data_IF_195012325513
#
_entry.id   IF_195012325513
#
_cell.length_a   1.000
_cell.length_b   1.000
_cell.length_c   1.000
_cell.angle_alpha   90.00
_cell.angle_beta   90.00
_cell.angle_gamma   90.00
#
_symmetry.space_group_name_H-M   'P 1'
#
loop_
_entity.id
_entity.type
_entity.pdbx_description
1 polymer ?
#
# COMPACT_ATOMS: atom_id res chain seq x y z
N UNK A 1 -11.65 -28.47 12.29
CA UNK A 1 -10.92 -28.24 13.36
C UNK A 1 -12.36 -26.70 13.70
N UNK A 2 -12.73 -26.63 14.12
CA UNK A 2 -13.56 -25.39 14.88
C UNK A 2 -12.87 -24.04 14.58
N UNK A 3 -12.92 -23.40 13.67
CA UNK A 3 -12.61 -22.06 13.98
C UNK A 3 -13.53 -20.80 14.92
N UNK A 4 -12.67 -20.66 15.91
CA UNK A 4 -13.15 -19.47 17.18
C UNK A 4 -13.38 -18.29 16.09
N UNK A 5 -14.78 -17.67 16.13
CA UNK A 5 -15.28 -16.69 15.93
C UNK A 5 -14.93 -15.76 16.95
N UNK A 6 -13.58 -15.24 17.08
CA UNK A 6 -13.46 -14.29 18.25
C UNK A 6 -14.15 -12.90 17.32
N UNK A 7 -15.39 -12.95 17.86
CA UNK A 7 -15.95 -11.84 18.38
C UNK A 7 -15.74 -10.29 19.06
N UNK A 8 -14.19 -9.90 18.42
CA UNK A 8 -14.01 -8.83 18.80
C UNK A 8 -14.66 -7.67 18.79
N UNK A 9 -15.48 -7.88 20.17
CA UNK A 9 -15.84 -6.42 20.48
C UNK A 9 -15.24 -5.21 20.42
N UNK A 10 -14.99 -4.56 19.77
CA UNK A 10 -14.02 -3.10 19.71
C UNK A 10 -14.68 -2.55 21.26
N UNK A 11 -13.87 -2.68 22.18
CA UNK A 11 -14.10 -2.21 23.37
C UNK A 11 -14.09 -0.62 23.28
N UNK A 12 -14.38 0.23 22.49
CA UNK A 12 -14.12 1.34 22.31
C UNK A 12 -13.38 2.15 23.14
N UNK A 13 -12.83 3.37 23.32
CA UNK A 13 -12.32 4.23 23.91
C UNK A 13 -13.08 4.80 25.04
N UNK A 14 -14.21 4.46 25.72
CA UNK A 14 -15.19 4.78 26.43
C UNK A 14 -14.32 4.45 28.02
N UNK A 15 -13.28 3.93 28.03
CA UNK A 15 -12.80 3.42 29.32
C UNK A 15 -11.92 4.57 29.74
N UNK A 16 -11.28 5.43 29.04
CA UNK A 16 -10.71 6.60 29.45
C UNK A 16 -11.00 7.80 29.86
N UNK A 17 -12.53 7.97 29.47
CA UNK A 17 -13.51 8.58 29.85
C UNK A 17 -14.24 8.41 31.54
N UNK A 18 -12.88 8.28 32.23
CA UNK A 18 -13.30 7.92 33.98
C UNK A 18 -13.56 9.43 33.97
N UNK A 19 -14.68 9.75 34.95
CA UNK A 19 -15.06 10.95 35.12
C UNK A 19 -14.26 11.28 36.40
N UNK A 20 -13.45 12.60 35.13
CA UNK A 20 -13.05 13.98 36.53
C UNK A 20 -14.29 14.44 36.35
N UNK A 21 -15.49 14.40 37.32
CA UNK A 21 -15.70 15.63 37.60
C UNK A 21 -15.20 16.96 38.26
N UNK A 22 -15.31 17.73 37.88
CA UNK A 22 -15.22 19.16 38.66
C UNK A 22 -13.68 19.49 39.00
N UNK A 23 -12.38 19.32 38.47
CA UNK A 23 -11.30 19.82 38.88
C UNK A 23 -10.62 20.97 37.07
N UNK A 24 -10.29 21.90 37.50
CA UNK A 24 -9.76 22.84 35.98
C UNK A 24 -8.60 21.88 35.36
N UNK A 25 -9.01 21.73 33.80
CA UNK A 25 -7.98 20.99 33.04
C UNK A 25 -6.58 21.64 33.14
N UNK A 26 -6.02 21.58 33.99
CA UNK A 26 -4.24 22.50 33.55
C UNK A 26 -3.78 21.35 32.65
N UNK A 27 -3.91 22.13 31.28
CA UNK A 27 -3.13 21.88 30.29
C UNK A 27 -2.54 20.31 30.53
N UNK A 28 -2.48 18.92 30.15
CA UNK A 28 -1.93 18.26 30.52
C UNK A 28 -1.43 18.41 28.62
N UNK A 29 -0.53 18.14 28.80
CA UNK A 29 0.57 17.92 27.43
C UNK A 29 -0.24 16.62 26.46
N UNK A 30 -0.94 16.07 27.01
CA UNK A 30 -1.19 15.03 26.33
C UNK A 30 -2.79 15.45 25.47
N UNK A 31 -2.29 14.95 24.16
CA UNK A 31 -3.45 14.99 23.08
C UNK A 31 -3.97 13.27 22.53
N UNK A 32 -5.12 13.64 22.43
CA UNK A 32 -5.40 12.51 21.47
C UNK A 32 -6.73 12.37 20.51
N UNK A 33 -6.67 11.49 19.73
CA UNK A 33 -7.05 11.43 18.50
C UNK A 33 -8.13 10.22 17.65
N UNK A 34 -8.59 10.21 17.62
CA UNK A 34 -9.89 8.60 17.02
C UNK A 34 -10.40 9.63 15.86
N UNK A 35 -10.45 8.78 14.96
CA UNK A 35 -11.21 8.84 13.58
C UNK A 35 -11.42 7.65 12.27
N UNK A 36 -12.10 7.76 12.03
CA UNK A 36 -12.38 7.02 10.62
C UNK A 36 -12.04 7.84 9.45
N UNK A 37 -11.78 6.29 8.18
CA UNK A 37 -11.32 6.71 6.98
C UNK A 37 -12.33 5.67 6.57
N UNK A 38 -13.10 6.11 5.56
CA UNK A 38 -14.01 4.79 4.22
C UNK A 38 -13.65 5.34 2.64
N UNK A 39 -13.27 4.13 2.33
CA UNK A 39 -13.57 3.90 0.83
C UNK A 39 -14.85 3.51 0.56
N UNK A 40 -15.69 4.49 0.00
CA UNK A 40 -17.22 3.35 -0.33
C UNK A 40 -16.85 2.59 -1.61
N UNK A 41 -16.48 2.34 -2.73
CA UNK A 41 -16.17 1.50 -3.52
C UNK A 41 -15.11 1.63 -4.30
N UNK A 42 -13.78 0.29 -3.96
CA UNK A 42 -12.78 0.56 -4.31
C UNK A 42 -12.85 -0.45 -5.81
N UNK A 43 -12.47 0.67 -6.48
CA UNK A 43 -11.91 -0.37 -8.06
C UNK A 43 -10.66 -0.49 -7.58
N UNK A 44 -10.34 -1.95 -7.63
CA UNK A 44 -8.78 -2.25 -8.57
C UNK A 44 -9.00 -2.60 -9.83
N UNK A 45 -7.93 -1.47 -10.62
CA UNK A 45 -8.20 -1.76 -11.69
C UNK A 45 -6.46 -2.47 -11.85
N UNK A 46 -6.00 -4.07 -12.43
CA UNK A 46 -5.07 -4.26 -13.00
C UNK A 46 -4.22 -3.93 -14.08
N UNK A 47 -4.76 -3.44 -14.84
CA UNK A 47 -4.98 -2.97 -16.22
C UNK A 47 -3.89 -1.55 -16.33
N UNK A 48 -3.88 -1.03 -15.09
CA UNK A 48 -3.31 0.18 -14.87
C UNK A 48 -1.41 0.17 -15.29
N UNK A 49 -1.16 0.34 -16.20
CA UNK A 49 0.25 0.55 -16.92
C UNK A 49 0.24 2.14 -16.47
N UNK A 50 1.33 2.19 -14.93
CA UNK A 50 2.09 3.43 -15.30
C UNK A 50 3.01 3.80 -16.50
N UNK A 51 3.17 2.56 -17.14
CA UNK A 51 3.97 3.33 -18.42
C UNK A 51 3.48 4.45 -19.05
N UNK A 52 4.21 5.26 -19.49
CA UNK A 52 3.24 6.48 -20.10
C UNK A 52 3.16 5.45 -21.61
N UNK A 53 2.07 6.18 -22.59
CA UNK A 53 1.98 5.78 -24.20
C UNK A 53 3.29 5.78 -24.86
N UNK A 54 4.21 7.12 -24.67
CA UNK A 54 5.34 6.98 -25.29
C UNK A 54 6.70 5.85 -25.32
N UNK A 55 6.53 5.70 -23.90
CA UNK A 55 7.19 4.32 -23.68
C UNK A 55 6.85 3.14 -24.39
N UNK A 56 5.66 2.73 -25.20
CA UNK A 56 5.36 1.90 -25.35
C UNK A 56 6.60 1.91 -26.82
N UNK A 57 7.46 1.33 -26.98
CA UNK A 57 8.17 0.71 -28.18
C UNK A 57 7.09 -0.07 -28.84
N UNK A 58 7.45 -0.44 -30.07
CA UNK A 58 6.27 -1.35 -31.61
C UNK A 58 6.43 -2.60 -30.98
N UNK A 59 7.64 -2.84 -30.75
CA UNK A 59 7.34 -4.41 -29.78
C UNK A 59 6.22 -4.67 -28.85
N UNK A 60 5.26 -4.13 -28.46
CA UNK A 60 4.40 -3.96 -27.25
C UNK A 60 3.32 -4.34 -28.17
N UNK A 61 3.22 -3.58 -29.52
CA UNK A 61 1.70 -4.06 -30.00
C UNK A 61 2.24 -4.89 -31.26
N UNK A 62 3.63 -6.04 -31.30
CA UNK A 62 3.27 -6.69 -32.24
C UNK A 62 3.22 -8.27 -31.62
N UNK A 63 2.91 -8.29 -30.22
CA UNK A 63 2.62 -9.70 -29.36
C UNK A 63 0.97 -9.56 -28.84
N UNK A 64 0.53 -8.19 -28.49
CA UNK A 64 -1.07 -8.34 -28.35
C UNK A 64 -1.06 -8.92 -26.85
N UNK A 65 -0.16 -8.40 -25.91
CA UNK A 65 0.01 -9.09 -24.19
C UNK A 65 -1.06 -8.97 -23.35
N UNK A 66 -1.87 -9.52 -23.50
CA UNK A 66 -3.16 -9.40 -22.62
C UNK A 66 -2.63 -9.93 -21.32
N UNK A 67 -2.80 -8.70 -20.42
CA UNK A 67 -2.41 -9.34 -18.55
C UNK A 67 -3.23 -10.87 -19.18
N UNK A 68 -3.13 -12.10 -18.68
CA UNK A 68 -4.11 -13.16 -18.59
C UNK A 68 -4.61 -13.35 -17.47
N UNK A 69 -3.58 -13.18 -15.85
CA UNK A 69 -4.23 -13.32 -14.66
C UNK A 69 -5.04 -12.10 -14.27
N UNK A 70 -5.82 -12.51 -14.14
CA UNK A 70 -7.33 -11.74 -13.55
C UNK A 70 -7.19 -11.86 -11.89
N UNK A 71 -7.56 -10.73 -10.92
CA UNK A 71 -8.01 -10.98 -9.58
C UNK A 71 -8.85 -10.12 -9.44
N UNK A 72 -9.68 -10.92 -8.52
CA UNK A 72 -10.79 -10.84 -7.63
C UNK A 72 -10.52 -10.74 -6.19
N UNK A 73 -10.30 -9.42 -5.77
CA UNK A 73 -10.23 -9.07 -4.33
C UNK A 73 -10.78 -9.78 -3.37
N UNK A 74 -11.20 -10.19 -2.38
CA UNK A 74 -12.08 -9.93 -1.22
C UNK A 74 -12.73 -9.28 -1.10
N UNK A 75 -12.12 -7.71 -0.91
CA UNK A 75 -12.48 -6.42 -0.11
C UNK A 75 -13.14 -5.37 -1.65
N UNK A 76 -14.19 -5.28 -1.17
CA UNK A 76 -14.73 -4.31 -2.13
C UNK A 76 -14.90 -3.00 -1.71
N UNK A 77 -14.49 -2.59 -0.35
CA UNK A 77 -14.71 -1.00 0.48
C UNK A 77 -13.79 -1.50 1.58
N UNK A 78 -13.12 -0.17 1.82
CA UNK A 78 -12.33 -0.50 3.35
C UNK A 78 -12.81 0.80 4.21
N UNK A 79 -12.74 0.54 5.66
CA UNK A 79 -12.94 1.15 6.57
C UNK A 79 -11.56 1.10 7.46
N UNK A 80 -10.84 2.40 7.70
CA UNK A 80 -9.64 2.45 8.64
C UNK A 80 -10.64 3.24 9.79
N UNK A 81 -10.12 2.78 11.01
CA UNK A 81 -10.57 3.05 12.56
C UNK A 81 -8.99 3.65 12.64
N UNK A 82 -8.69 4.26 13.42
CA UNK A 82 -7.47 5.26 13.71
C UNK A 82 -7.49 5.71 14.79
N UNK A 83 -6.72 5.68 15.82
CA UNK A 83 -6.51 6.36 16.91
C UNK A 83 -4.77 6.86 17.70
N UNK A 84 -4.92 7.40 18.14
CA UNK A 84 -3.58 8.56 18.19
C UNK A 84 -3.74 8.57 19.55
N UNK A 85 -2.08 9.44 20.90
CA UNK A 85 -1.75 9.77 21.54
C UNK A 85 -0.41 10.51 21.82
N UNK A 86 -0.56 11.49 22.11
CA UNK A 86 0.94 12.14 21.68
C UNK A 86 0.85 13.28 23.15
N UNK A 87 2.19 12.74 23.67
CA UNK A 87 2.36 13.91 24.83
C UNK A 87 3.42 14.61 24.71
N UNK A 88 3.09 15.66 24.93
CA UNK A 88 4.49 17.05 24.16
C UNK A 88 5.27 17.20 25.37
N UNK A 89 4.96 16.67 26.72
CA UNK A 89 5.82 16.72 27.41
C UNK A 89 7.17 15.92 27.64
N UNK A 90 6.79 14.67 27.28
CA UNK A 90 7.61 13.52 27.58
C UNK A 90 7.96 13.35 25.94
N UNK A 91 7.51 13.90 25.13
CA UNK A 91 7.60 13.54 23.82
C UNK A 91 6.94 12.06 23.14
N UNK A 92 6.21 11.67 23.84
CA UNK A 92 5.65 10.18 23.66
C UNK A 92 4.93 9.68 22.76
N UNK A 93 4.67 9.05 21.53
CA UNK A 93 3.68 9.62 20.65
C UNK A 93 3.39 8.12 20.36
N UNK A 94 2.11 7.30 20.08
CA UNK A 94 1.55 5.87 19.95
C UNK A 94 0.47 6.53 19.11
N UNK A 95 0.01 5.22 18.43
CA UNK A 95 -1.21 5.25 17.51
C UNK A 95 -1.65 3.93 16.75
N UNK A 96 -2.48 3.57 16.66
CA UNK A 96 -2.75 2.38 15.76
C UNK A 96 -4.28 2.40 14.50
N UNK A 97 -4.04 1.92 14.04
CA UNK A 97 -5.19 1.69 12.57
C UNK A 97 -5.56 0.17 12.71
N UNK A 98 -6.82 -0.26 12.07
CA UNK A 98 -7.11 -1.03 11.70
C UNK A 98 -7.90 -1.06 10.66
N UNK A 99 -8.02 -1.71 9.41
CA UNK A 99 -8.67 -1.76 8.07
C UNK A 99 -9.44 -2.60 8.10
N UNK A 100 -10.96 -2.33 8.11
CA UNK A 100 -11.94 -3.54 8.46
C UNK A 100 -12.53 -3.59 6.31
N UNK A 101 -12.33 -5.14 5.97
CA UNK A 101 -13.45 -5.01 4.64
C UNK A 101 -14.77 -4.90 5.12
N UNK A 102 -15.11 -4.50 3.79
CA UNK A 102 -16.51 -4.64 3.20
C UNK A 102 -17.59 -4.05 4.59
N UNK A 103 -17.65 -2.80 4.57
CA UNK A 103 -18.56 -1.96 5.56
C UNK A 103 -17.73 -2.04 7.03
N UNK A 104 -18.79 -1.27 7.71
CA UNK A 104 -18.18 -0.80 9.28
C UNK A 104 -18.14 -2.46 10.24
N UNK A 105 -18.75 -3.88 9.86
CA UNK A 105 -18.85 -4.96 10.39
C UNK A 105 -17.84 -6.00 9.53
N UNK A 106 -16.83 -6.11 8.78
CA UNK A 106 -16.03 -6.74 8.11
C UNK A 106 -14.89 -7.55 9.32
N UNK A 107 -14.41 -8.04 8.53
CA UNK A 107 -13.10 -8.84 8.74
C UNK A 107 -11.57 -7.26 9.29
N UNK A 108 -10.92 -7.79 10.34
CA UNK A 108 -9.66 -6.98 10.46
C UNK A 108 -8.92 -7.30 8.64
N UNK A 109 -8.56 -7.00 7.92
CA UNK A 109 -7.54 -7.24 7.14
C UNK A 109 -6.12 -6.68 7.62
N UNK A 110 -5.87 -5.39 7.81
CA UNK A 110 -4.78 -5.17 8.59
C UNK A 110 -4.54 -4.39 9.22
N UNK A 111 -3.61 -4.43 10.05
CA UNK A 111 -3.77 -3.43 11.11
C UNK A 111 -1.80 -2.52 11.32
N UNK A 112 -1.68 -1.68 11.55
CA UNK A 112 -0.85 -1.10 11.70
C UNK A 112 -0.55 -0.11 13.43
N UNK A 113 0.23 -0.14 13.97
CA UNK A 113 0.60 0.60 14.81
C UNK A 113 1.99 1.59 14.86
N UNK A 114 1.97 2.58 15.64
CA UNK A 114 2.97 3.26 16.24
C UNK A 114 3.63 3.39 17.68
N UNK A 115 4.78 3.55 17.63
CA UNK A 115 5.20 3.71 18.88
C UNK A 115 6.80 5.23 18.86
N UNK A 116 6.59 6.07 19.64
CA UNK A 116 7.55 7.00 18.78
C UNK A 116 7.78 7.61 20.62
N UNK A 117 9.25 8.23 20.31
CA UNK A 117 9.52 9.26 21.48
C UNK A 117 10.20 10.72 20.52
N UNK A 118 9.24 11.87 20.64
CA UNK A 118 10.04 12.71 20.13
C UNK A 118 9.76 13.13 18.68
N UNK A 119 10.81 13.00 17.46
CA UNK A 119 10.16 13.05 16.45
C UNK A 119 10.81 11.40 15.76
N UNK A 120 11.48 10.42 16.88
CA UNK A 120 11.48 9.28 15.97
C UNK A 120 10.30 8.28 16.28
N UNK A 121 10.14 7.60 15.01
CA UNK A 121 8.67 6.36 15.38
C UNK A 121 8.80 5.62 14.77
N UNK A 122 8.73 4.17 15.28
CA UNK A 122 8.85 2.85 14.98
C UNK A 122 7.07 2.37 14.68
N UNK A 123 7.27 2.44 13.38
CA UNK A 123 5.62 2.06 12.38
C UNK A 123 5.91 0.77 12.33
N UNK A 124 4.71 -0.31 12.68
CA UNK A 124 4.81 -1.59 12.23
C UNK A 124 3.59 -2.04 11.48
N UNK A 125 3.31 -2.72 10.87
CA UNK A 125 1.95 -2.62 10.24
C UNK A 125 1.83 -3.95 9.38
N UNK A 126 0.94 -4.72 9.43
CA UNK A 126 0.56 -6.08 9.43
C UNK A 126 -0.86 -6.88 8.91
N UNK A 127 -0.67 -7.56 7.65
CA UNK A 127 -2.26 -7.71 7.25
C UNK A 127 -2.26 -9.50 6.09
N UNK A 128 -3.32 -9.37 5.75
CA UNK A 128 -3.74 -10.22 4.85
C UNK A 128 -4.14 -9.49 3.78
N UNK A 129 -3.87 -9.95 1.95
CA UNK A 129 -4.16 -9.99 0.86
C UNK A 129 -4.89 -10.98 0.26
N UNK A 130 -5.99 -11.05 0.80
CA UNK A 130 -7.05 -12.16 -0.31
C UNK A 130 -7.54 -12.00 -1.11
N UNK A 131 -7.93 -13.22 -2.06
CA UNK A 131 -9.06 -13.25 -3.07
C UNK A 131 -8.55 -14.29 -3.56
N UNK A 132 -9.11 -14.14 -5.29
CA UNK A 132 -9.16 -15.66 -6.04
C UNK A 132 -7.74 -14.85 -7.25
N UNK A 133 -7.30 -15.78 -7.92
CA UNK A 133 -6.86 -15.67 -9.05
C UNK A 133 -6.96 -16.43 -10.13
N UNK A 134 -7.59 -15.90 -11.30
CA UNK A 134 -8.29 -16.58 -12.45
C UNK A 134 -7.56 -16.15 -14.04
N UNK A 135 -6.58 -17.22 -14.53
CA UNK A 135 -5.81 -17.53 -15.30
C UNK A 135 -6.66 -17.43 -16.57
N UNK A 136 -6.59 -16.65 -17.87
CA UNK A 136 -7.47 -16.67 -18.75
C UNK A 136 -6.62 -16.91 -20.20
N UNK A 137 -5.30 -17.57 -19.77
CA UNK A 137 -4.56 -17.61 -21.18
C UNK A 137 -4.17 -18.82 -21.49
N UNK A 138 -3.35 -19.85 -21.77
CA UNK A 138 -3.40 -20.87 -23.15
C UNK A 138 -3.39 -21.62 -21.56
N UNK A 139 -3.86 -23.29 -21.74
CA UNK A 139 -3.60 -24.17 -20.62
C UNK A 139 -2.41 -24.36 -20.68
N UNK A 140 -1.80 -24.77 -19.47
CA UNK A 140 -0.29 -25.52 -19.46
C UNK A 140 -0.63 -26.78 -18.28
N UNK A 141 -0.27 -27.75 -18.27
CA UNK A 141 -0.13 -28.83 -17.99
C UNK A 141 -0.08 -28.89 -16.54
N UNK A 142 -1.11 -29.27 -15.58
CA UNK A 142 -0.87 -28.76 -14.01
C UNK A 142 -0.82 -27.95 -13.11
N UNK A 143 -1.03 -26.71 -14.22
CA UNK A 143 -1.29 -25.35 -13.85
C UNK A 143 -2.35 -24.97 -13.55
N UNK A 144 -3.37 -24.58 -12.65
CA UNK A 144 -4.79 -24.76 -12.22
C UNK A 144 -5.36 -23.02 -12.88
N UNK A 145 -6.64 -23.39 -13.63
CA UNK A 145 -7.25 -22.44 -14.33
C UNK A 145 -7.59 -21.42 -12.91
N UNK A 146 -7.55 -21.67 -11.85
CA UNK A 146 -7.82 -20.66 -10.87
C UNK A 146 -7.13 -21.01 -9.31
N UNK A 147 -6.92 -19.89 -8.55
CA UNK A 147 -6.05 -19.95 -7.76
C UNK A 147 -6.47 -18.96 -6.61
N UNK A 148 -6.24 -19.33 -5.47
CA UNK A 148 -7.18 -18.59 -4.38
C UNK A 148 -5.60 -18.46 -3.10
N UNK A 149 -5.83 -17.27 -3.30
CA UNK A 149 -4.34 -16.57 -2.31
C UNK A 149 -5.07 -16.09 -0.69
N UNK A 150 -4.05 -16.39 -0.18
CA UNK A 150 -3.97 -15.70 1.29
C UNK A 150 -2.64 -15.26 1.70
N UNK A 151 -2.20 -14.22 1.46
CA UNK A 151 -0.88 -13.72 1.26
C UNK A 151 -0.83 -12.82 2.67
N UNK A 152 0.37 -12.84 3.27
CA UNK A 152 0.64 -12.14 4.50
C UNK A 152 1.58 -11.36 3.45
N UNK A 153 0.76 -9.58 4.44
CA UNK A 153 1.64 -8.14 4.34
C UNK A 153 2.21 -8.15 5.47
N UNK A 154 3.59 -7.36 5.20
CA UNK A 154 3.80 -6.96 6.17
C UNK A 154 5.60 -5.45 6.19
N UNK A 155 5.17 -4.38 7.06
CA UNK A 155 5.56 -3.31 6.62
C UNK A 155 5.82 -2.86 7.96
N UNK A 156 7.61 -2.86 8.00
CA UNK A 156 8.50 -2.16 9.56
C UNK A 156 9.34 -1.12 8.95
N UNK A 157 8.48 0.28 9.30
CA UNK A 157 9.38 1.55 8.95
C UNK A 157 9.73 2.33 10.43
N UNK A 158 11.08 2.82 10.29
CA UNK A 158 11.61 3.87 11.09
C UNK A 158 11.26 5.58 10.36
N UNK A 159 10.73 5.78 11.02
CA UNK A 159 10.53 7.33 10.69
C UNK A 159 10.59 8.22 11.77
N UNK A 160 11.64 9.32 10.91
CA UNK A 160 11.56 10.53 11.52
C UNK A 160 10.59 11.81 11.00
N UNK A 161 10.04 12.69 11.93
CA UNK A 161 8.91 13.01 12.04
C UNK A 161 9.63 14.52 11.76
N UNK A 162 9.79 15.15 10.52
CA UNK A 162 10.69 16.56 10.14
C UNK A 162 9.33 17.54 10.80
N UNK A 163 8.07 17.74 10.24
CA UNK A 163 7.38 18.50 10.75
C UNK A 163 7.08 19.61 9.35
N UNK A 164 7.30 19.46 8.56
CA UNK A 164 7.84 20.50 7.43
C UNK A 164 7.61 20.27 5.97
N UNK A 165 6.40 21.23 5.64
CA UNK A 165 6.08 20.71 4.00
C UNK A 165 7.23 20.79 2.97
N UNK A 166 7.24 20.26 1.94
CA UNK A 166 6.49 19.18 1.48
C UNK A 166 6.35 17.84 2.11
N UNK A 167 7.04 16.95 3.32
CA UNK A 167 6.98 16.31 3.85
C UNK A 167 6.90 16.15 5.11
N UNK A 168 5.62 16.01 6.09
CA UNK A 168 5.81 15.50 7.71
C UNK A 168 6.67 14.72 7.98
N UNK A 169 6.92 13.95 7.05
CA UNK A 169 8.11 12.81 7.49
C UNK A 169 8.71 11.96 6.67
N UNK A 170 10.52 11.92 7.18
CA UNK A 170 11.06 10.67 5.74
C UNK A 170 10.91 9.21 6.85
N UNK A 171 11.75 8.41 6.40
CA UNK A 171 11.18 7.17 6.98
C UNK A 171 12.20 5.97 5.87
N UNK A 172 12.97 4.98 6.83
CA UNK A 172 13.20 3.72 5.86
C UNK A 172 12.39 2.51 6.13
N UNK A 173 12.11 1.98 5.61
CA UNK A 173 10.99 0.85 5.39
C UNK A 173 11.16 -0.48 4.90
N UNK A 174 11.11 -1.55 5.28
CA UNK A 174 11.42 -3.16 5.37
C UNK A 174 9.96 -3.55 4.73
N UNK A 175 9.76 -3.96 3.58
CA UNK A 175 8.71 -4.48 3.38
C UNK A 175 8.33 -5.78 2.63
N UNK A 176 7.00 -6.50 2.77
CA UNK A 176 7.18 -8.20 2.74
C UNK A 176 6.21 -8.27 2.55
N UNK A 177 5.75 -8.82 1.20
CA UNK A 177 4.78 -9.27 0.39
C UNK A 177 4.38 -10.69 -0.62
N UNK A 178 3.75 -11.72 -0.48
CA UNK A 178 3.28 -12.06 -1.22
C UNK A 178 2.24 -11.83 -2.24
N UNK A 179 2.17 -12.48 -3.53
CA UNK A 179 0.54 -12.82 -4.14
C UNK A 179 0.77 -12.94 -5.87
N UNK A 180 0.02 -13.86 -6.37
CA UNK A 180 0.28 -14.28 -7.41
C UNK A 180 0.12 -13.46 -8.98
N UNK A 181 0.72 -14.21 -9.36
CA UNK A 181 1.67 -12.62 -10.43
C UNK A 181 1.75 -13.29 -11.57
N UNK A 182 1.61 -12.76 -13.05
CA UNK A 182 2.06 -13.33 -14.15
C UNK A 182 3.35 -13.31 -14.57
N UNK A 183 4.22 -14.26 -15.55
CA UNK A 183 5.30 -14.31 -15.65
C UNK A 183 5.52 -14.25 -16.88
N UNK A 184 5.86 -13.38 -17.71
CA UNK A 184 5.78 -13.38 -19.21
C UNK A 184 7.39 -13.75 -19.65
N UNK A 185 7.41 -15.22 -20.12
CA UNK A 185 8.78 -15.70 -20.70
C UNK A 185 8.99 -14.94 -21.83
N UNK A 186 10.63 -15.23 -21.79
CA UNK A 186 11.21 -14.85 -22.92
C UNK A 186 12.20 -15.66 -23.03
N UNK A 187 13.02 -15.64 -24.92
CA UNK A 187 13.83 -17.01 -25.33
C UNK A 187 14.47 -15.84 -26.06
N UNK A 188 15.75 -16.12 -26.50
CA UNK A 188 16.93 -16.10 -27.63
C UNK A 188 17.52 -16.98 -28.58
N UNK A 189 17.63 -17.12 -30.20
CA UNK A 189 17.95 -17.61 -30.83
C UNK A 189 19.98 -17.11 -30.45
N UNK A 190 19.87 -15.85 -29.97
CA UNK A 190 21.55 -15.29 -30.04
C UNK A 190 21.96 -14.63 -29.00
N UNK A 191 21.03 -13.84 -28.43
CA UNK A 191 21.99 -13.02 -27.22
C UNK A 191 20.65 -12.40 -26.59
N UNK A 192 20.52 -11.86 -25.38
CA UNK A 192 20.08 -10.58 -24.56
C UNK A 192 19.24 -9.54 -25.45
N UNK A 193 19.72 -9.29 -26.53
CA UNK A 193 19.39 -8.43 -27.15
C UNK A 193 18.15 -8.53 -28.48
N UNK A 194 17.91 -9.47 -28.93
CA UNK A 194 17.25 -10.19 -29.67
C UNK A 194 16.18 -11.68 -29.11
N UNK A 195 15.69 -10.80 -27.90
CA UNK A 195 14.75 -11.84 -27.00
C UNK A 195 13.50 -11.41 -27.63
N UNK A 196 12.59 -12.74 -28.03
CA UNK A 196 11.14 -12.94 -28.37
C UNK A 196 10.01 -13.75 -26.87
N UNK A 197 9.64 -12.97 -27.08
CA UNK A 197 8.27 -13.70 -26.09
C UNK A 197 7.78 -14.85 -26.20
N UNK A 198 7.85 -15.46 -25.11
CA UNK A 198 7.18 -17.15 -25.02
C UNK A 198 5.64 -17.15 -24.57
N UNK A 199 5.28 -18.06 -24.38
CA UNK A 199 4.11 -18.31 -23.48
C UNK A 199 4.38 -18.13 -22.20
N UNK A 200 3.82 -17.61 -21.72
CA UNK A 200 3.44 -17.21 -20.35
C UNK A 200 2.83 -17.72 -19.70
N UNK A 201 3.06 -17.61 -18.28
CA UNK A 201 2.90 -18.53 -17.02
C UNK A 201 2.02 -17.81 -15.84
N UNK A 202 1.99 -18.40 -14.73
CA UNK A 202 1.74 -17.43 -13.67
C UNK A 202 2.44 -17.89 -12.58
N UNK A 203 2.91 -17.40 -11.60
CA UNK A 203 3.32 -18.11 -10.22
C UNK A 203 2.28 -17.26 -8.78
N UNK A 204 2.06 -18.72 -7.98
CA UNK A 204 1.14 -18.44 -7.08
C UNK A 204 1.36 -17.81 -5.97
N UNK A 205 2.70 -18.43 -5.87
CA UNK A 205 3.96 -18.22 -4.51
C UNK A 205 5.16 -16.86 -4.72
N UNK A 206 4.88 -16.13 -5.43
CA UNK A 206 5.50 -15.05 -5.41
C UNK A 206 6.20 -13.93 -4.37
N UNK A 207 6.95 -13.75 -3.91
CA UNK A 207 7.03 -13.21 -2.55
C UNK A 207 8.34 -12.08 -3.13
N UNK A 208 8.12 -10.68 -2.76
CA UNK A 208 8.72 -9.62 -2.65
C UNK A 208 9.43 -9.29 -1.52
N UNK A 209 10.88 -8.40 -1.04
CA UNK A 209 11.29 -8.41 -0.18
C UNK A 209 11.74 -7.44 0.22
N UNK A 210 11.49 -5.63 0.06
CA UNK A 210 11.79 -4.70 0.01
C UNK A 210 12.19 -3.65 0.89
N UNK A 211 13.05 -3.20 0.55
CA UNK A 211 14.00 -1.82 1.59
C UNK A 211 13.51 -0.71 0.41
N UNK A 212 12.81 0.39 1.52
CA UNK A 212 12.37 1.71 0.86
C UNK A 212 12.50 2.57 1.75
N UNK A 213 12.66 3.82 0.64
CA UNK A 213 12.82 5.24 1.66
C UNK A 213 10.90 5.02 1.49
N UNK A 214 10.41 5.57 2.78
CA UNK A 214 9.34 6.55 2.90
C UNK A 214 9.48 8.39 2.84
N UNK A 215 8.37 8.46 2.21
CA UNK A 215 7.80 10.35 2.58
C UNK A 215 6.12 10.23 2.78
N UNK A 216 6.12 11.24 3.66
CA UNK A 216 4.23 11.11 4.14
C UNK A 216 4.16 12.83 4.21
N UNK A 217 2.79 12.83 4.09
CA UNK A 217 2.00 14.03 4.50
C UNK A 217 0.42 13.81 4.81
N UNK A 218 -0.01 14.36 5.70
CA UNK A 218 -1.25 14.71 5.90
C UNK A 218 -1.69 15.85 6.76
N UNK A 219 -2.84 16.36 5.86
CA UNK A 219 -2.97 17.77 6.07
C UNK A 219 -4.18 18.09 6.73
N UNK A 220 -4.80 17.03 7.39
CA UNK A 220 -6.01 16.78 8.27
C UNK A 220 -5.90 16.70 9.68
N UNK A 221 -5.06 15.15 9.54
CA UNK A 221 -4.41 14.86 10.97
C UNK A 221 -3.30 15.37 11.14
N UNK A 222 -2.12 15.92 10.15
CA UNK A 222 -1.12 16.78 11.21
C UNK A 222 -0.94 17.70 12.28
N UNK A 223 -2.55 18.62 11.84
CA UNK A 223 -2.60 19.55 13.01
C UNK A 223 -3.46 19.45 14.20
N UNK A 224 -4.16 18.37 13.63
CA UNK A 224 -4.65 17.65 14.91
C UNK A 224 -3.64 16.80 16.29
N UNK A 225 -2.81 16.45 15.39
CA UNK A 225 -1.85 15.97 16.30
C UNK A 225 -0.84 16.86 16.68
N UNK A 226 -0.55 17.76 16.34
CA UNK A 226 0.51 18.57 16.32
C UNK A 226 0.00 19.95 15.72
N UNK A 227 -0.87 20.74 17.37
CA UNK A 227 -1.36 22.18 16.97
C UNK A 227 -0.15 23.04 16.57
N UNK A 228 1.21 22.74 16.82
CA UNK A 228 2.22 23.68 16.44
C UNK A 228 2.51 23.71 15.07
N UNK A 229 2.33 23.09 14.55
CA UNK A 229 2.57 22.74 12.98
C UNK A 229 2.56 23.97 12.26
N UNK A 230 1.65 25.36 12.21
CA UNK A 230 1.91 26.59 11.54
C UNK A 230 3.07 27.17 11.84
N UNK A 231 3.55 26.86 13.13
CA UNK A 231 4.33 27.62 13.75
C UNK A 231 6.11 26.60 13.53
N UNK A 232 6.11 26.00 12.75
CA UNK A 232 6.97 24.68 12.06
C UNK A 232 7.12 25.00 10.62
N UNK A 233 5.97 25.44 10.02
CA UNK A 233 6.04 25.10 8.29
C UNK A 233 4.87 26.35 7.59
N UNK A 234 5.59 26.97 7.08
CA UNK A 234 5.13 28.31 6.26
C UNK A 234 3.80 27.72 5.26
N UNK A 235 3.96 26.39 4.97
CA UNK A 235 2.88 25.71 4.02
C UNK A 235 1.52 25.32 5.30
N UNK A 236 1.88 25.09 6.62
CA UNK A 236 0.82 24.68 7.13
C UNK A 236 0.23 26.28 8.40
N UNK A 237 0.88 27.19 7.95
CA UNK A 237 0.82 28.65 8.24
C UNK A 237 -0.34 29.39 7.10
N UNK A 238 0.35 29.00 6.15
CA UNK A 238 -0.83 29.17 5.05
C UNK A 238 -1.85 28.57 4.94
N UNK A 239 -2.38 27.74 5.15
CA UNK A 239 -3.24 26.58 5.14
C UNK A 239 -4.31 26.98 6.19
N UNK A 240 -3.55 27.26 7.97
CA UNK A 240 -4.38 27.46 9.02
C UNK A 240 -5.04 28.91 8.66
N UNK A 241 -4.12 30.11 8.01
CA UNK A 241 -4.57 31.55 7.59
C UNK A 241 -5.96 31.41 6.88
N UNK A 242 -6.05 30.39 5.44
CA UNK A 242 -6.80 30.01 4.67
C UNK A 242 -7.99 30.19 4.92
N UNK A 243 -7.93 28.42 6.58
CA UNK A 243 -9.43 28.13 6.99
C UNK A 243 -9.81 28.61 7.96
N UNK A 244 -9.34 29.78 9.02
CA UNK A 244 -9.72 30.87 9.60
C UNK A 244 -10.53 31.90 8.73
N UNK A 245 -9.89 32.18 7.76
CA UNK A 245 -10.89 33.27 6.83
C UNK A 245 -11.85 32.53 5.86
N UNK A 246 -11.61 31.32 5.97
CA UNK A 246 -13.32 30.55 5.50
C UNK A 246 -13.90 29.53 6.45
N UNK A 247 -14.10 29.88 7.53
CA UNK A 247 -14.87 29.37 8.33
C UNK A 247 -14.65 28.19 8.76
N UNK A 248 -13.11 27.50 8.29
CA UNK A 248 -13.08 26.08 8.41
C UNK A 248 -13.17 24.88 7.03
N UNK A 249 -13.17 25.99 6.14
CA UNK A 249 -13.49 25.34 4.91
C UNK A 249 -12.01 25.39 3.89
N UNK A 250 -11.74 23.93 3.08
CA UNK A 250 -10.26 24.00 2.98
C UNK A 250 -10.07 23.20 1.65
N UNK A 251 -9.17 22.84 1.13
CA UNK A 251 -8.65 21.50 0.52
C UNK A 251 -8.01 20.95 1.44
N UNK A 252 -7.85 19.62 1.30
CA UNK A 252 -6.96 18.31 1.82
C UNK A 252 -6.49 17.95 1.17
N UNK A 253 -5.08 17.04 1.23
CA UNK A 253 -4.14 15.83 0.67
C UNK A 253 -3.39 15.91 1.51
N UNK A 254 -3.50 14.27 1.15
CA UNK A 254 -2.70 13.25 1.96
C UNK A 254 -2.02 12.79 1.26
N UNK A 255 -0.69 12.20 1.81
CA UNK A 255 -0.11 11.40 0.73
C UNK A 255 1.19 10.47 1.74
N UNK A 256 1.29 9.22 1.21
CA UNK A 256 2.03 8.09 1.70
C UNK A 256 3.06 7.55 0.25
N UNK A 257 4.01 7.80 0.37
CA UNK A 257 4.77 7.35 -0.83
C UNK A 257 6.50 6.38 0.14
N UNK A 258 6.68 4.89 -1.15
CA UNK A 258 7.67 4.15 -0.85
C UNK A 258 8.42 4.30 -1.86
N UNK A 259 9.54 3.69 -2.03
CA UNK A 259 10.36 3.85 -2.91
C UNK A 259 11.68 3.20 -2.71
N UNK A 260 11.57 2.30 -3.39
CA UNK A 260 12.54 0.94 -2.77
C UNK A 260 13.37 -0.02 -3.96
N UNK A 261 13.88 -0.41 -3.05
CA UNK A 261 14.70 -1.74 -4.37
C UNK A 261 15.25 -3.26 -3.78
N UNK A 262 14.65 -4.13 -4.06
CA UNK A 262 15.02 -5.47 -3.10
C UNK A 262 14.87 -6.09 -3.61
N UNK A 263 14.65 -7.79 -3.39
CA UNK A 263 14.80 -8.92 -3.75
C UNK A 263 12.72 -9.82 -4.01
N UNK A 264 12.84 -10.40 -5.13
CA UNK A 264 11.90 -11.04 -5.56
C UNK A 264 12.73 -12.54 -5.89
N UNK A 265 11.15 -13.16 -5.58
CA UNK A 265 11.58 -14.96 -5.89
C UNK A 265 10.19 -15.59 -6.69
N UNK A 266 10.85 -15.73 -8.07
CA UNK A 266 9.67 -16.83 -8.83
C UNK A 266 9.89 -18.29 -8.30
N UNK A 267 8.90 -18.89 -7.77
CA UNK A 267 8.86 -20.18 -7.28
C UNK A 267 9.47 -21.23 -8.30
N UNK A 268 9.82 -22.58 -7.72
CA UNK A 268 10.77 -23.47 -8.57
C UNK A 268 9.19 -24.12 -9.76
N UNK A 269 7.95 -23.84 -8.87
CA UNK A 269 6.81 -24.60 -9.58
C UNK A 269 6.35 -23.69 -11.27
N UNK A 270 6.61 -22.55 -10.77
CA UNK A 270 6.49 -21.27 -11.90
C UNK A 270 7.22 -21.72 -12.61
N UNK A 271 8.89 -21.43 -12.82
CA UNK A 271 9.62 -21.65 -13.62
C UNK A 271 9.76 -23.47 -14.41
N UNK A 272 8.70 -24.34 -13.52
CA UNK A 272 8.78 -25.57 -14.44
C UNK A 272 7.59 -25.62 -15.21
N UNK A 273 6.29 -24.87 -15.07
CA UNK A 273 5.64 -24.29 -15.90
C UNK A 273 6.03 -23.51 -17.04
N UNK A 274 6.79 -22.70 -17.16
CA UNK A 274 7.39 -21.90 -17.81
C UNK A 274 8.06 -22.62 -18.50
N UNK A 275 8.92 -23.77 -18.28
CA UNK A 275 9.56 -25.00 -19.20
C UNK A 275 8.76 -25.28 -19.98
N UNK A 276 7.94 -26.11 -19.50
CA UNK A 276 6.48 -26.92 -19.88
C UNK A 276 5.90 -26.21 -20.86
N UNK A 277 5.58 -25.01 -20.82
CA UNK A 277 4.72 -24.24 -22.31
C UNK A 277 5.53 -23.84 -22.79
N UNK A 278 6.80 -23.97 -23.32
CA UNK A 278 7.75 -23.37 -23.94
C UNK A 278 9.19 -24.61 -23.80
N UNK A 279 8.51 -25.98 -24.75
CA UNK A 279 9.25 -26.95 -24.81
C UNK A 279 9.95 -26.66 -25.72
N UNK A 280 10.15 -26.10 -26.84
CA UNK A 280 10.33 -26.00 -27.85
C UNK A 280 11.95 -25.27 -27.80
N UNK A 281 13.06 -26.55 -28.37
CA UNK A 281 15.10 -25.91 -27.52
C UNK A 281 15.09 -26.49 -26.65
N UNK A 282 14.17 -27.47 -25.91
CA UNK A 282 14.89 -27.65 -24.55
C UNK A 282 15.24 -26.66 -23.62
N UNK A 283 14.57 -25.75 -23.03
CA UNK A 283 15.49 -24.16 -22.69
C UNK A 283 15.13 -24.53 -21.10
N UNK A 284 15.92 -24.21 -20.43
CA UNK A 284 16.14 -23.89 -18.95
C UNK A 284 15.94 -22.85 -18.29
N UNK A 285 14.65 -22.56 -17.46
CA UNK A 285 14.38 -21.52 -16.91
C UNK A 285 15.80 -20.87 -16.18
N UNK A 286 16.06 -19.28 -16.30
CA UNK A 286 17.23 -18.96 -15.47
C UNK A 286 16.38 -18.99 -14.28
N UNK A 287 17.20 -18.66 -12.83
CA UNK A 287 17.28 -18.34 -11.57
C UNK A 287 16.47 -17.64 -11.45
N UNK A 288 15.36 -17.87 -10.27
CA UNK A 288 13.90 -17.69 -9.97
C UNK A 288 14.52 -16.04 -9.08
N UNK A 289 15.52 -15.93 -8.93
CA UNK A 289 15.75 -14.54 -7.92
C UNK A 289 15.83 -13.65 -8.65
N UNK A 290 15.19 -12.26 -8.20
CA UNK A 290 15.03 -10.54 -9.57
C UNK A 290 16.17 -9.63 -8.04
N UNK A 291 16.69 -8.64 -8.39
CA UNK A 291 16.70 -7.39 -8.07
C UNK A 291 15.50 -6.62 -8.30
N UNK A 292 14.88 -5.85 -7.44
CA UNK A 292 13.64 -5.47 -7.83
C UNK A 292 13.43 -4.05 -7.54
N UNK A 293 12.48 -3.47 -8.59
CA UNK A 293 12.47 -2.12 -7.73
C UNK A 293 10.62 -1.95 -7.63
N UNK A 294 10.70 -1.00 -6.88
CA UNK A 294 9.19 -1.06 -5.74
C UNK A 294 9.02 0.54 -5.96
N UNK A 295 7.27 0.78 -5.96
CA UNK A 295 7.11 2.27 -6.23
C UNK A 295 5.85 1.78 -5.53
N UNK A 296 5.46 2.24 -4.41
CA UNK A 296 4.08 2.27 -3.78
C UNK A 296 3.32 3.83 -2.94
N UNK A 297 2.32 4.11 -3.48
CA UNK A 297 1.90 5.23 -3.21
C UNK A 297 1.12 5.58 -2.55
N UNK A 298 0.34 6.12 -1.83
CA UNK A 298 -1.36 6.08 -1.52
C UNK A 298 -1.53 7.49 -1.80
N UNK A 299 -2.25 8.15 -2.19
CA UNK A 299 -2.62 9.69 -2.58
C UNK A 299 -4.24 9.76 -1.97
N UNK A 300 -4.13 10.91 -1.29
CA UNK A 300 -6.06 11.39 -1.07
C UNK A 300 -6.10 12.97 -1.11
N UNK A 301 -7.40 13.21 -1.97
CA UNK A 301 -7.35 14.48 -2.02
C UNK A 301 -8.71 15.31 -1.73
N UNK A 302 -9.21 16.27 -1.36
CA UNK A 302 -10.33 16.49 -2.12
C UNK A 302 -10.66 18.09 -0.61
N UNK A 303 -11.70 18.50 -0.74
CA UNK A 303 -12.63 19.23 0.23
C UNK A 303 -12.35 18.41 1.84
N UNK A 304 -12.44 20.06 2.70
CA UNK A 304 -12.27 19.67 4.06
C UNK A 304 -13.11 20.49 4.37
N UNK A 305 -13.69 20.25 6.31
CA UNK A 305 -14.54 21.33 6.64
C UNK A 305 -14.00 20.79 8.19
N UNK A 306 -12.94 21.99 9.29
CA UNK A 306 -12.40 21.94 10.29
C UNK A 306 -12.94 22.89 11.49
N UNK A 307 -12.94 22.01 12.68
CA UNK A 307 -13.43 23.06 14.01
C UNK A 307 -12.01 23.33 14.16
N UNK A 308 -11.27 24.34 14.39
CA UNK A 308 -10.14 24.74 14.93
C UNK A 308 -9.26 22.99 15.16
N UNK A 309 -9.05 22.72 16.50
CA UNK A 309 -8.16 21.39 16.44
C UNK A 309 -8.54 20.13 17.14
N UNK A 310 -10.18 20.40 17.16
CA UNK A 310 -10.64 19.49 17.62
C UNK A 310 -11.41 18.47 16.43
N UNK A 311 -11.99 18.61 15.54
CA UNK A 311 -12.66 18.08 14.40
C UNK A 311 -12.38 18.22 13.00
N UNK A 312 -12.02 17.24 12.35
CA UNK A 312 -11.88 17.65 10.97
C UNK A 312 -12.59 16.44 10.05
N UNK A 313 -13.62 17.27 8.93
CA UNK A 313 -13.86 16.32 8.08
C UNK A 313 -13.57 16.19 6.78
N UNK A 314 -13.41 14.86 5.91
CA UNK A 314 -12.48 15.66 4.75
C UNK A 314 -13.73 14.60 3.54
N UNK A 315 -13.96 15.43 2.59
CA UNK A 315 -14.91 14.19 1.47
C UNK A 315 -14.14 14.39 -0.05
N UNK A 316 -13.34 13.71 -0.42
CA UNK A 316 -12.72 13.69 -1.66
C UNK A 316 -12.49 12.14 -2.38
N UNK A 317 -11.13 12.01 -2.96
CA UNK A 317 -10.62 10.85 -3.70
C UNK A 317 -9.71 10.60 -3.70
N UNK A 318 -9.86 8.99 -2.95
CA UNK A 318 -8.17 8.60 -2.86
C UNK A 318 -7.21 7.50 -4.31
N UNK A 319 -6.37 7.83 -4.25
CA UNK A 319 -5.47 6.81 -5.08
C UNK A 319 -4.29 6.39 -4.55
N UNK A 320 -4.35 5.09 -5.01
CA UNK A 320 -3.24 4.27 -4.23
C UNK A 320 -2.66 3.47 -5.28
N UNK A 321 -1.47 3.25 -5.89
CA UNK A 321 -0.60 2.57 -6.88
C UNK A 321 0.24 1.46 -6.52
N UNK A 322 0.68 0.48 -6.82
CA UNK A 322 1.47 -0.13 -5.72
C UNK A 322 2.56 -0.89 -7.30
N UNK A 323 3.43 -0.92 -7.71
CA UNK A 323 3.88 -1.39 -9.02
C UNK A 323 5.70 -1.79 -8.42
N UNK A 324 5.72 -3.16 -9.29
CA UNK A 324 7.25 -3.94 -9.25
C UNK A 324 7.69 -4.21 -9.75
N UNK A 325 8.42 -4.05 -10.14
CA UNK A 325 9.33 -3.80 -11.51
C UNK A 325 10.48 -4.58 -11.23
N UNK A 326 10.99 -5.87 -12.22
CA UNK A 326 12.40 -6.83 -12.07
C UNK A 326 14.04 -5.95 -12.84
N UNK A 327 14.49 -5.60 -12.39
CA UNK A 327 15.86 -5.81 -12.91
C UNK A 327 16.88 -7.19 -13.08
N UNK A 328 16.35 -7.37 -14.57
CA UNK A 328 16.96 -8.44 -15.26
C UNK A 328 15.80 -9.69 -15.67
N UNK A 329 16.31 -10.72 -15.54
CA UNK A 329 15.35 -12.61 -15.73
C UNK A 329 15.56 -12.76 -17.25
N UNK A 330 15.38 -11.95 -17.91
CA UNK A 330 15.98 -12.36 -19.80
C UNK A 330 16.88 -13.44 -20.05
N UNK A 331 16.43 -13.70 -21.01
CA UNK A 331 17.24 -14.97 -21.39
C UNK A 331 18.85 -14.83 -22.15
N UNK A 332 19.87 -15.02 -21.40
CA UNK A 332 21.09 -14.86 -22.49
C UNK A 332 21.90 -15.53 -23.59
N UNK A 333 21.58 -16.45 -23.69
CA UNK A 333 21.61 -17.75 -24.95
C UNK A 333 20.57 -18.50 -25.37
N UNK A 334 20.82 -19.18 -26.25
CA UNK A 334 19.66 -20.23 -26.93
C UNK A 334 19.18 -21.37 -25.68
N UNK A 335 20.16 -21.79 -25.09
CA UNK A 335 19.49 -23.02 -23.87
C UNK A 335 18.73 -21.89 -22.69
N UNK A 336 18.58 -21.09 -22.95
CA UNK A 336 18.38 -20.03 -21.50
C UNK A 336 16.59 -19.91 -21.95
N UNK A 337 15.62 -19.86 -20.68
CA UNK A 337 14.55 -19.44 -21.07
C UNK A 337 14.53 -18.54 -19.98
N UNK A 338 14.07 -16.93 -20.45
CA UNK A 338 14.13 -15.82 -19.33
C UNK A 338 12.97 -15.33 -19.37
N UNK A 339 12.58 -14.52 -18.71
CA UNK A 339 11.27 -14.25 -18.25
C UNK A 339 11.41 -12.54 -17.14
N UNK A 340 10.33 -12.24 -17.09
CA UNK A 340 9.95 -10.89 -16.40
C UNK A 340 8.56 -11.01 -15.87
N UNK A 341 8.29 -10.05 -15.28
CA UNK A 341 6.87 -9.60 -14.73
C UNK A 341 6.41 -8.08 -14.32
N UNK A 342 5.48 -7.75 -14.17
CA UNK A 342 4.54 -6.60 -13.86
C UNK A 342 3.82 -6.86 -12.78
N UNK A 343 4.30 -5.82 -12.00
CA UNK A 343 2.98 -5.90 -10.86
C UNK A 343 2.54 -4.88 -10.59
N UNK A 344 1.50 -4.36 -11.22
CA UNK A 344 0.83 -2.82 -11.32
C UNK A 344 -0.45 -2.73 -10.64
N UNK A 345 -0.52 -2.36 -9.63
CA UNK A 345 -2.07 -2.58 -8.83
C UNK A 345 -2.39 -1.25 -8.67
N UNK A 346 -3.68 -0.87 -9.03
CA UNK A 346 -4.37 0.72 -8.96
C UNK A 346 -5.06 0.39 -8.11
N UNK A 347 -5.70 1.19 -6.99
CA UNK A 347 -6.60 1.28 -6.00
C UNK A 347 -7.15 2.28 -6.18
N UNK A 348 -8.66 2.95 -6.53
CA UNK A 348 -8.87 3.90 -6.74
C UNK A 348 -10.38 4.27 -5.70
N UNK A 349 -11.17 5.27 -5.18
CA UNK A 349 -12.47 5.72 -4.86
C UNK A 349 -12.92 6.92 -4.06
N UNK A 350 -13.95 7.00 -4.20
CA UNK A 350 -14.11 8.46 -3.78
C UNK A 350 -14.34 8.02 -1.51
N UNK A 351 -13.72 8.83 -1.13
CA UNK A 351 -13.46 9.38 0.38
C UNK A 351 -14.07 9.97 1.76
N UNK A 352 -14.25 9.44 2.39
CA UNK A 352 -14.86 9.91 3.55
C UNK A 352 -13.50 10.18 4.55
N UNK A 353 -13.37 10.92 5.34
CA UNK A 353 -12.34 11.19 6.32
C UNK A 353 -12.97 11.72 7.56
N UNK A 354 -13.14 11.46 8.83
CA UNK A 354 -13.45 12.29 10.02
C UNK A 354 -12.68 11.91 11.01
N UNK A 355 -12.69 13.14 11.87
CA UNK A 355 -11.08 12.69 13.17
C UNK A 355 -11.18 13.79 13.99
N UNK A 356 -11.61 13.26 15.21
CA UNK A 356 -11.67 14.20 16.61
C UNK A 356 -10.69 14.14 17.15
N UNK A 357 -10.42 15.27 18.03
CA UNK A 357 -9.24 15.47 19.25
C UNK A 357 -9.44 16.04 20.37
N UNK A 358 -9.05 15.72 21.44
CA UNK A 358 -9.15 16.22 22.66
C UNK A 358 -7.98 16.40 23.30
#
# INVERSE_FOLDING_TARGET
>A
MPYCKAALTVVFFTGLCASQSGAEIQSSGVRTMGGLNHIAKNNWNPKFNLIPKFMRDDTYKEYNQNYFLKYEFAAESFTTYEGALTDSKTGINLGFTAEIDDNLVGEINKYSGYLGIKSLMLRMESGGIRGSAVWTGLSVSSMPATVDFDSSYSNVSLVYWIGKAPFDYIGLSYVSFGLPIQIDTMYTNTNKTKQVFGKPVYDKDFEAKIYALSFGMDTLVTPLLFPDAAKRSEFYKLMAESEEKSNGMGAFMSMQSLFGIGSARVSDEALAFAETANPDGGRKAVNGKHTVGYVAMDFSFGLQYKVKNHFALGLGYNWAVTSLTPFGGGADNPTKLGYTYSFNLLRHGPVLRAYFAF
#
